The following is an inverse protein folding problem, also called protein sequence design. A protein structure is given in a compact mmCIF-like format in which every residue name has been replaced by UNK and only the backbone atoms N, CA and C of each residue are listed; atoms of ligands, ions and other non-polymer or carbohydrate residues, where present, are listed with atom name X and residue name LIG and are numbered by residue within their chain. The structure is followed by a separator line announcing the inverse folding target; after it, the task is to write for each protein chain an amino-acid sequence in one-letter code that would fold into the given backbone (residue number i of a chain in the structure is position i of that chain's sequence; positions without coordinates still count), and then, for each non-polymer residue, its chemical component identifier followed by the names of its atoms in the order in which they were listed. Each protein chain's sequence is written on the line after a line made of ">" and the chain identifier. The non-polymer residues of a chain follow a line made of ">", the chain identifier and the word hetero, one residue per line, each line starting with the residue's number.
data_IF_310160972127
#
_entry.id   IF_310160972127
#
_cell.length_a   1.000
_cell.length_b   1.000
_cell.length_c   1.000
_cell.angle_alpha   90.00
_cell.angle_beta   90.00
_cell.angle_gamma   90.00
#
_symmetry.space_group_name_H-M   'P 1'
#
loop_
_entity.id
_entity.type
_entity.pdbx_description
1 polymer ?
#
# COMPACT_ATOMS: atom_id res chain seq x y z
N UNK A 1 21.24 -11.98 -31.49
CA UNK A 1 21.03 -11.00 -30.06
C UNK A 1 21.94 -11.32 -28.82
N UNK A 2 22.80 -10.12 -29.00
CA UNK A 2 24.02 -10.10 -27.97
C UNK A 2 23.57 -10.15 -26.53
N UNK A 3 23.85 -10.65 -25.25
CA UNK A 3 23.39 -11.00 -24.01
C UNK A 3 22.80 -9.20 -23.34
N UNK A 4 23.70 -8.10 -23.37
CA UNK A 4 23.64 -6.91 -23.24
C UNK A 4 21.87 -6.32 -23.91
N UNK A 5 22.29 -6.58 -25.08
CA UNK A 5 21.10 -5.84 -25.95
C UNK A 5 19.49 -6.43 -25.28
N UNK A 6 20.07 -8.04 -25.16
CA UNK A 6 18.69 -8.54 -24.83
C UNK A 6 18.08 -8.24 -23.33
N UNK A 7 19.14 -7.97 -22.56
CA UNK A 7 18.55 -7.29 -21.00
C UNK A 7 18.38 -6.02 -21.08
N UNK A 8 19.00 -5.37 -21.87
CA UNK A 8 18.40 -3.63 -21.97
C UNK A 8 16.93 -3.72 -22.65
N UNK A 9 16.40 -4.75 -23.74
CA UNK A 9 14.93 -5.09 -24.21
C UNK A 9 14.13 -5.47 -22.86
N UNK A 10 15.16 -6.43 -22.14
CA UNK A 10 13.90 -6.91 -20.83
C UNK A 10 13.34 -5.90 -19.86
N UNK A 11 14.85 -5.10 -19.56
CA UNK A 11 14.38 -3.53 -18.69
C UNK A 11 13.41 -2.80 -19.15
N UNK A 12 13.75 -2.66 -20.76
CA UNK A 12 12.58 -1.55 -21.33
C UNK A 12 10.86 -1.91 -21.50
N UNK A 13 11.22 -3.45 -21.49
CA UNK A 13 9.90 -4.00 -21.57
C UNK A 13 9.19 -4.31 -20.20
N UNK A 14 9.98 -4.12 -19.11
CA UNK A 14 9.56 -4.51 -17.82
C UNK A 14 8.89 -2.38 -17.64
N UNK A 15 9.80 -1.90 -17.37
CA UNK A 15 9.62 -0.63 -17.85
C UNK A 15 8.67 0.28 -17.72
N UNK A 16 8.24 -0.48 -19.26
CA UNK A 16 6.98 -0.07 -20.00
C UNK A 16 5.73 -1.14 -19.17
N UNK A 17 5.73 -2.09 -18.97
CA UNK A 17 4.59 -2.47 -18.70
C UNK A 17 4.53 -2.91 -16.98
N UNK A 18 5.50 -2.15 -16.05
CA UNK A 18 5.55 -2.37 -14.30
C UNK A 18 5.45 -3.92 -14.12
N UNK A 19 5.20 -5.09 -14.50
CA UNK A 19 5.88 -5.89 -14.82
C UNK A 19 5.55 -7.14 -15.75
N UNK A 20 6.49 -8.03 -16.16
CA UNK A 20 6.40 -8.98 -16.96
C UNK A 20 6.45 -10.35 -16.57
N UNK A 21 5.50 -11.56 -16.80
CA UNK A 21 6.06 -12.99 -16.42
C UNK A 21 7.65 -13.69 -17.30
N UNK A 22 7.99 -14.49 -17.09
CA UNK A 22 9.03 -14.93 -17.80
C UNK A 22 9.04 -15.59 -18.78
N UNK A 23 7.41 -15.94 -19.43
CA UNK A 23 6.61 -16.74 -20.09
C UNK A 23 6.14 -15.33 -21.30
N UNK A 24 5.86 -14.54 -20.97
CA UNK A 24 5.43 -13.59 -21.52
C UNK A 24 6.91 -12.96 -22.22
N UNK A 25 8.13 -12.76 -21.90
CA UNK A 25 9.56 -12.31 -22.67
C UNK A 25 9.74 -13.17 -23.06
N UNK A 26 9.65 -14.37 -22.69
CA UNK A 26 10.25 -15.83 -23.44
C UNK A 26 9.55 -15.56 -25.10
N UNK A 27 8.46 -15.67 -25.06
CA UNK A 27 7.14 -15.24 -26.13
C UNK A 27 7.89 -14.04 -26.73
N UNK A 28 7.85 -13.05 -26.52
CA UNK A 28 8.88 -11.67 -27.09
C UNK A 28 9.98 -11.85 -27.66
N UNK A 29 11.07 -12.32 -26.90
CA UNK A 29 12.10 -12.29 -27.33
C UNK A 29 12.75 -13.37 -28.62
N UNK A 30 11.70 -14.97 -28.30
CA UNK A 30 12.27 -16.31 -29.17
C UNK A 30 13.31 -16.48 -28.01
N UNK A 31 13.85 -16.58 -27.16
CA UNK A 31 14.65 -17.39 -26.38
C UNK A 31 14.21 -18.10 -25.37
N UNK A 32 15.00 -19.14 -24.84
CA UNK A 32 14.65 -20.26 -23.71
C UNK A 32 14.20 -19.44 -22.24
N UNK A 33 13.49 -19.76 -21.83
CA UNK A 33 13.12 -19.78 -20.28
C UNK A 33 13.78 -19.95 -19.25
N UNK A 34 15.33 -20.40 -19.72
CA UNK A 34 16.35 -20.42 -18.74
C UNK A 34 17.08 -19.43 -18.85
N UNK A 35 17.34 -19.38 -20.49
CA UNK A 35 18.01 -17.76 -20.56
C UNK A 35 17.52 -16.73 -20.21
N UNK A 36 15.86 -16.36 -20.24
CA UNK A 36 15.49 -15.39 -19.72
C UNK A 36 15.44 -14.87 -17.98
N UNK A 37 15.44 -16.38 -17.38
CA UNK A 37 15.34 -16.34 -16.11
C UNK A 37 17.19 -16.09 -15.48
N UNK A 38 17.97 -16.22 -16.22
CA UNK A 38 19.50 -15.86 -16.16
C UNK A 38 19.76 -14.51 -16.11
N UNK A 39 19.22 -13.59 -17.02
CA UNK A 39 19.05 -12.06 -17.92
C UNK A 39 18.24 -11.47 -16.31
N UNK A 40 17.07 -12.15 -16.20
CA UNK A 40 16.27 -11.54 -15.17
C UNK A 40 17.39 -11.45 -13.83
N UNK A 41 17.84 -12.57 -13.49
CA UNK A 41 18.60 -12.81 -12.18
C UNK A 41 19.97 -11.39 -12.76
N UNK A 42 20.21 -11.57 -13.56
CA UNK A 42 21.68 -10.52 -13.58
C UNK A 42 21.11 -9.13 -13.20
N UNK A 43 20.15 -8.63 -13.58
CA UNK A 43 18.89 -7.23 -13.76
C UNK A 43 19.07 -6.98 -12.59
N UNK A 44 18.69 -8.33 -11.79
CA UNK A 44 18.40 -8.15 -10.47
C UNK A 44 19.44 -7.94 -9.92
N UNK A 45 20.18 -8.12 -9.23
CA UNK A 45 21.52 -8.43 -9.12
C UNK A 45 22.47 -6.90 -8.76
N UNK A 46 22.00 -6.64 -10.12
CA UNK A 46 22.62 -4.93 -10.89
C UNK A 46 21.43 -4.12 -9.95
N UNK A 47 20.50 -4.08 -9.27
CA UNK A 47 19.65 -3.89 -8.85
C UNK A 47 18.56 -3.13 -10.35
N UNK A 48 18.54 -3.36 -11.17
CA UNK A 48 17.79 -2.78 -12.42
C UNK A 48 16.49 -3.40 -12.56
N UNK A 49 15.94 -4.11 -11.84
CA UNK A 49 14.72 -4.46 -11.60
C UNK A 49 14.99 -5.82 -10.47
N UNK A 50 13.33 -5.18 -9.92
CA UNK A 50 13.50 -6.83 -8.75
C UNK A 50 12.60 -8.35 -9.65
N UNK A 51 13.15 -9.02 -8.97
CA UNK A 51 12.75 -10.67 -9.74
C UNK A 51 11.85 -10.87 -8.60
N UNK A 52 10.49 -11.58 -9.33
CA UNK A 52 9.59 -12.11 -8.71
C UNK A 52 9.96 -13.61 -8.76
N UNK A 53 8.76 -14.77 -8.48
CA UNK A 53 8.52 -15.94 -8.51
C UNK A 53 8.33 -16.35 -9.82
N UNK A 54 7.30 -15.59 -10.76
CA UNK A 54 7.23 -16.18 -11.99
C UNK A 54 7.86 -14.76 -13.08
N UNK A 55 8.55 -13.77 -12.74
CA UNK A 55 8.94 -12.90 -13.85
C UNK A 55 9.79 -11.01 -13.01
N UNK A 56 9.36 -10.63 -13.76
CA UNK A 56 10.66 -9.38 -13.33
C UNK A 56 9.17 -8.10 -13.32
N UNK A 57 9.59 -7.27 -12.20
CA UNK A 57 8.97 -5.88 -11.62
C UNK A 57 10.27 -5.12 -12.16
N UNK A 58 9.19 -3.94 -12.76
CA UNK A 58 9.87 -2.17 -12.74
C UNK A 58 10.47 -1.96 -11.20
N UNK A 59 11.94 -1.04 -11.01
CA UNK A 59 11.73 -0.59 -9.97
C UNK A 59 11.74 0.62 -10.07
N UNK A 60 11.37 1.33 -10.89
CA UNK A 60 10.02 2.48 -11.27
C UNK A 60 8.88 2.16 -10.45
N UNK A 61 8.74 0.84 -11.15
CA UNK A 61 6.69 0.45 -10.92
C UNK A 61 7.34 -0.61 -9.27
N UNK A 62 7.28 -1.04 -8.76
CA UNK A 62 7.57 -1.64 -7.70
C UNK A 62 7.70 -0.36 -6.47
N UNK A 63 6.97 -1.20 -5.43
CA UNK A 63 6.80 -0.41 -3.68
C UNK A 63 8.45 -0.31 -3.31
N UNK A 64 8.84 0.51 -3.34
CA UNK A 64 10.14 0.97 -2.49
C UNK A 64 10.08 -0.15 -0.75
N UNK A 65 11.22 -0.55 -0.48
CA UNK A 65 11.21 -1.01 0.92
C UNK A 65 10.47 -0.24 1.79
N UNK A 66 9.65 -0.90 2.75
CA UNK A 66 8.80 -0.10 4.38
C UNK A 66 10.11 0.93 4.64
N UNK A 67 11.38 0.44 4.80
CA UNK A 67 12.70 1.31 5.47
C UNK A 67 12.65 2.62 4.67
N UNK A 68 12.65 2.60 3.06
CA UNK A 68 12.61 3.90 2.80
C UNK A 68 11.62 4.69 2.58
N UNK A 69 10.14 4.02 2.71
CA UNK A 69 8.98 4.64 2.59
C UNK A 69 8.66 5.58 3.74
N UNK A 70 9.47 4.60 4.99
CA UNK A 70 9.22 5.24 6.49
C UNK A 70 9.71 6.79 6.28
N UNK A 71 10.85 7.06 6.08
CA UNK A 71 11.78 8.20 5.86
C UNK A 71 11.08 8.82 5.11
N UNK A 72 10.66 8.77 3.78
CA UNK A 72 9.95 9.61 2.48
C UNK A 72 8.47 10.12 3.02
N UNK A 73 8.63 11.79 3.14
CA UNK A 73 7.81 12.13 3.30
C UNK A 73 7.30 12.28 5.22
N UNK A 74 8.59 11.92 5.87
CA UNK A 74 8.16 11.32 7.13
C UNK A 74 7.03 12.30 8.13
N UNK A 75 7.30 13.33 7.71
CA UNK A 75 6.50 14.93 8.45
C UNK A 75 5.18 14.88 7.91
N UNK A 76 4.51 14.72 6.27
CA UNK A 76 3.57 14.47 5.86
C UNK A 76 2.87 13.80 6.63
N UNK A 77 3.34 12.41 6.71
CA UNK A 77 2.76 11.43 6.95
C UNK A 77 2.30 11.35 8.57
N UNK A 78 3.44 12.02 9.52
CA UNK A 78 2.73 11.83 11.19
C UNK A 78 1.39 13.25 11.02
N UNK A 79 1.48 14.00 10.01
CA UNK A 79 0.66 14.89 9.95
C UNK A 79 -0.59 14.60 9.58
N UNK A 80 -0.79 13.72 8.50
CA UNK A 80 -1.93 12.83 8.13
C UNK A 80 -2.15 11.87 9.22
N UNK A 81 -1.16 11.14 9.83
CA UNK A 81 -1.66 9.92 11.09
C UNK A 81 -2.27 10.82 12.41
N UNK A 82 -1.97 11.95 12.59
CA UNK A 82 -2.41 13.00 13.82
C UNK A 82 -4.03 13.30 12.81
N UNK A 83 -4.07 13.58 11.96
CA UNK A 83 -5.49 14.14 11.52
C UNK A 83 -6.63 13.29 11.35
N UNK A 84 -5.97 11.78 10.94
CA UNK A 84 -6.54 10.56 11.00
C UNK A 84 -7.23 10.37 12.21
N UNK A 85 -6.48 10.03 13.19
CA UNK A 85 -6.88 9.47 14.43
C UNK A 85 -8.07 10.44 15.01
N UNK A 86 -7.97 11.87 14.55
CA UNK A 86 -9.15 12.56 15.72
C UNK A 86 -10.57 12.10 14.81
N UNK A 87 -10.18 11.36 13.95
CA UNK A 87 -11.76 10.66 13.72
C UNK A 87 -12.20 9.69 14.74
N UNK A 88 -11.03 8.94 15.35
CA UNK A 88 -11.03 7.85 16.47
C UNK A 88 -11.53 7.98 18.14
N UNK A 89 -12.59 7.63 18.24
CA UNK A 89 -13.09 7.83 20.44
C UNK A 89 -12.09 6.51 20.83
N UNK A 90 -11.44 7.12 21.73
CA UNK A 90 -11.81 5.76 22.69
C UNK A 90 -12.43 4.77 22.60
N UNK A 91 -11.87 3.29 22.82
CA UNK A 91 -12.84 2.38 22.80
C UNK A 91 -13.23 1.95 21.64
N UNK A 92 -12.76 2.52 20.29
CA UNK A 92 -13.53 2.16 19.32
C UNK A 92 -12.63 0.82 18.68
N UNK A 93 -13.28 0.16 17.62
CA UNK A 93 -12.30 -1.23 17.22
C UNK A 93 -12.27 -0.27 15.90
N UNK A 94 -11.13 -0.91 15.14
CA UNK A 94 -9.95 -0.43 14.38
C UNK A 94 -9.64 -1.49 13.56
N UNK A 95 -9.39 -1.61 12.32
CA UNK A 95 -8.57 -2.70 11.67
C UNK A 95 -7.72 -1.67 10.28
N UNK A 96 -6.36 -1.83 10.53
CA UNK A 96 -5.46 -0.82 10.60
C UNK A 96 -4.53 -1.87 9.08
N UNK A 97 -4.45 -1.92 8.27
CA UNK A 97 -3.39 -2.11 7.06
C UNK A 97 -2.51 -1.72 6.90
N UNK A 98 -1.10 -2.73 6.78
CA UNK A 98 -0.07 -2.52 6.15
C UNK A 98 0.03 -1.14 5.57
N UNK A 99 1.53 -0.56 5.44
CA UNK A 99 2.23 0.58 4.73
C UNK A 99 2.62 1.83 5.94
N UNK A 100 3.90 2.43 5.41
CA UNK A 100 4.47 3.41 6.11
C UNK A 100 3.20 5.03 6.68
N UNK A 101 2.48 4.93 6.08
CA UNK A 101 1.46 6.08 6.39
C UNK A 101 0.00 5.68 7.42
N UNK A 102 -0.07 4.00 7.38
CA UNK A 102 -0.44 3.76 8.28
C UNK A 102 -0.12 3.25 9.30
N UNK A 103 1.66 2.96 9.22
CA UNK A 103 2.54 3.49 11.04
C UNK A 103 2.04 4.51 11.38
N UNK A 104 2.27 5.77 10.84
CA UNK A 104 1.98 6.77 11.30
C UNK A 104 0.80 7.08 11.84
N UNK A 105 -0.53 6.16 11.72
CA UNK A 105 -1.60 6.63 12.32
C UNK A 105 -1.62 5.57 13.15
N UNK A 106 -1.42 4.47 13.67
CA UNK A 106 -1.24 3.41 14.43
C UNK A 106 -0.16 4.18 15.56
N UNK A 107 1.17 5.28 15.51
CA UNK A 107 1.82 6.10 16.40
C UNK A 107 1.05 6.81 16.59
N UNK A 108 0.29 7.55 16.53
CA UNK A 108 -0.74 8.24 16.97
C UNK A 108 -1.81 7.97 17.75
N UNK A 109 -2.31 6.75 17.34
CA UNK A 109 -3.14 5.84 17.82
C UNK A 109 -2.80 5.50 19.38
N UNK A 110 -1.32 5.67 19.63
CA UNK A 110 -1.08 5.52 21.28
C UNK A 110 -1.15 6.13 22.42
N UNK A 111 -1.93 7.61 21.98
CA UNK A 111 -2.40 8.21 22.86
C UNK A 111 -4.18 7.69 23.10
N UNK A 112 -4.65 7.01 22.38
CA UNK A 112 -5.79 6.46 22.74
C UNK A 112 -6.12 5.27 23.43
N UNK A 113 -7.28 4.82 24.17
CA UNK A 113 -7.11 3.52 24.87
C UNK A 113 -8.35 2.98 24.81
N UNK A 114 -8.42 1.67 25.25
CA UNK A 114 -9.14 0.39 25.34
C UNK A 114 -9.70 0.36 24.04
N UNK A 115 -8.75 0.68 22.66
CA UNK A 115 -9.17 -0.13 21.31
C UNK A 115 -9.06 -1.35 20.99
N UNK A 116 -9.94 -1.65 20.20
CA UNK A 116 -10.01 -3.41 19.30
C UNK A 116 -9.20 -3.21 17.90
N UNK A 117 -7.71 -3.60 17.76
CA UNK A 117 -7.30 -3.27 17.06
C UNK A 117 -6.95 -4.56 16.01
N UNK A 118 -7.28 -4.89 14.78
CA UNK A 118 -6.73 -5.53 13.92
C UNK A 118 -6.16 -5.34 13.16
N UNK A 119 -4.88 -5.73 12.50
CA UNK A 119 -4.10 -5.48 11.84
C UNK A 119 -2.94 -6.57 10.95
N UNK A 120 -2.59 -6.62 9.86
CA UNK A 120 -2.23 -7.54 8.87
C UNK A 120 -0.58 -7.71 9.78
N UNK A 121 0.03 -6.01 9.94
CA UNK A 121 0.98 -5.61 10.18
C UNK A 121 2.21 -6.09 11.18
N UNK A 122 2.93 -6.54 11.08
CA UNK A 122 3.33 -6.50 12.71
C UNK A 122 4.07 -5.51 13.22
N UNK A 123 4.53 -4.43 12.31
CA UNK A 123 4.88 -3.12 13.19
C UNK A 123 3.70 -2.51 13.65
N UNK A 124 2.46 -2.72 13.23
CA UNK A 124 1.50 -1.49 13.78
C UNK A 124 0.92 -2.61 15.21
N UNK A 125 1.42 -3.76 14.74
CA UNK A 125 0.97 -5.03 16.38
C UNK A 125 2.27 -4.27 17.38
N UNK A 126 3.32 -4.20 17.00
CA UNK A 126 4.09 -4.09 17.98
C UNK A 126 4.26 -2.87 18.53
N UNK A 127 3.34 -1.71 17.78
CA UNK A 127 3.56 -0.23 18.55
C UNK A 127 2.43 -0.39 19.25
N UNK A 128 1.41 -0.88 19.02
CA UNK A 128 0.01 -0.97 20.00
C UNK A 128 -0.03 -2.01 20.88
N UNK A 129 0.54 -3.12 20.64
CA UNK A 129 0.35 -4.22 22.14
C UNK A 129 1.02 -3.57 23.27
N UNK A 130 0.31 -4.27 24.06
CA UNK A 130 0.15 -4.15 25.93
C UNK A 130 0.09 -2.42 26.06
N UNK A 131 -0.28 -1.74 25.13
CA UNK A 131 -0.74 -0.47 25.73
C UNK A 131 -2.52 -0.08 26.15
N UNK A 132 -1.96 0.85 26.79
CA UNK A 132 -3.54 1.59 27.26
C UNK A 132 -4.63 0.74 27.49
N UNK A 133 -4.93 -0.38 27.94
CA UNK A 133 -5.86 -1.52 28.07
C UNK A 133 -6.13 -1.90 26.78
N UNK A 134 -5.53 -1.81 25.36
CA UNK A 134 -5.78 -2.44 23.86
C UNK A 134 -5.52 -3.52 24.03
N UNK A 135 -6.46 -3.96 22.71
CA UNK A 135 -6.46 -6.02 21.88
C UNK A 135 -6.27 -5.38 21.05
N UNK A 136 -4.76 -6.02 20.95
CA UNK A 136 -4.53 -6.01 19.28
C UNK A 136 -4.34 -7.65 19.07
N UNK A 137 -5.04 -7.86 17.54
CA UNK A 137 -5.18 -9.03 17.17
C UNK A 137 -4.44 -9.01 15.59
N UNK A 138 -3.30 -9.85 15.53
CA UNK A 138 -2.52 -9.64 14.18
C UNK A 138 -3.21 -11.04 13.10
N UNK A 139 -3.78 -10.54 12.30
CA UNK A 139 -3.96 -11.18 10.88
C UNK A 139 -3.06 -12.29 10.71
N UNK A 140 -2.96 -13.81 10.46
CA UNK A 140 -2.48 -14.92 10.79
C UNK A 140 -1.53 -14.74 8.75
N UNK A 141 -0.50 -15.50 8.54
CA UNK A 141 -0.33 -16.05 7.05
C UNK A 141 1.29 -15.59 7.50
N UNK A 142 1.56 -15.74 5.89
CA UNK A 142 3.26 -15.89 5.73
C UNK A 142 3.45 -14.37 5.61
N UNK A 143 4.74 -13.94 6.59
CA UNK A 143 4.88 -12.49 6.77
C UNK A 143 5.57 -12.32 5.43
N UNK A 144 5.72 -11.45 4.57
CA UNK A 144 6.74 -10.65 3.47
C UNK A 144 7.20 -9.69 4.32
N UNK A 145 8.76 -9.57 3.68
CA UNK A 145 9.89 -8.93 4.50
C UNK A 145 9.80 -8.05 4.31
N UNK A 146 9.65 -6.87 3.30
CA UNK A 146 9.60 -6.25 2.80
C UNK A 146 8.95 -5.18 3.00
N UNK A 147 7.64 -5.35 4.09
CA UNK A 147 6.72 -4.47 3.99
C UNK A 147 6.47 -5.18 5.62
N UNK A 148 6.55 -5.88 6.20
CA UNK A 148 6.24 -6.52 7.66
C UNK A 148 5.09 -6.66 7.58
N UNK A 149 4.18 -7.52 6.32
CA UNK A 149 2.77 -7.83 5.88
C UNK A 149 2.30 -8.98 5.81
N UNK A 150 1.72 -9.32 6.66
CA UNK A 150 1.07 -11.06 6.66
C UNK A 150 -0.58 -10.83 5.31
N UNK A 151 -0.09 -11.12 4.13
CA UNK A 151 -1.37 -11.17 3.22
C UNK A 151 -1.34 -12.65 2.96
N UNK A 152 -2.90 -12.56 1.77
CA UNK A 152 -2.80 -13.94 1.05
C UNK A 152 -3.88 -14.63 2.01
N UNK A 153 -4.58 -15.53 1.68
CA UNK A 153 -5.59 -16.26 1.81
C UNK A 153 -5.95 -16.53 3.79
N UNK A 154 -4.83 -16.50 4.58
CA UNK A 154 -5.09 -16.62 6.25
C UNK A 154 -5.66 -15.45 6.27
N UNK A 155 -4.84 -14.46 6.05
CA UNK A 155 -5.29 -13.04 6.65
C UNK A 155 -6.52 -12.58 6.05
N UNK A 156 -6.81 -12.90 4.51
CA UNK A 156 -8.09 -12.47 4.37
C UNK A 156 -9.49 -13.15 4.96
N UNK A 157 -8.82 -14.64 5.14
CA UNK A 157 -10.38 -15.64 6.02
C UNK A 157 -10.17 -15.02 7.45
N UNK A 158 -9.12 -14.42 8.38
CA UNK A 158 -9.12 -13.76 9.29
C UNK A 158 -10.14 -12.68 9.43
N UNK A 159 -9.83 -12.03 8.82
CA UNK A 159 -10.34 -10.83 8.41
C UNK A 159 -11.86 -10.60 8.01
N UNK A 160 -12.58 -11.90 7.10
CA UNK A 160 -13.69 -11.66 7.16
C UNK A 160 -15.02 -12.17 8.21
N UNK A 161 -14.46 -12.79 9.55
CA UNK A 161 -15.26 -12.83 10.32
C UNK A 161 -15.15 -11.50 10.81
N UNK A 162 -14.47 -10.44 10.98
CA UNK A 162 -14.86 -9.06 11.85
C UNK A 162 -15.19 -8.19 10.78
N UNK A 163 -15.66 -7.03 11.63
CA UNK A 163 -16.47 -5.67 11.19
C UNK A 163 -16.23 -4.73 12.16
N UNK A 164 -15.76 -3.80 12.12
CA UNK A 164 -14.78 -2.73 12.86
C UNK A 164 -15.97 -1.03 12.62
N UNK A 165 -15.32 -0.22 13.39
CA UNK A 165 -16.13 1.23 13.35
C UNK A 165 -14.99 1.69 12.41
N UNK A 166 -13.64 1.64 12.46
CA UNK A 166 -12.76 2.50 11.71
C UNK A 166 -12.24 1.29 10.92
N UNK A 167 -11.75 2.05 9.56
CA UNK A 167 -10.60 0.93 9.14
C UNK A 167 -9.47 2.41 8.20
N UNK A 168 -8.21 2.02 8.53
CA UNK A 168 -7.33 2.61 7.97
C UNK A 168 -6.87 1.87 6.44
N UNK A 169 -6.75 2.57 5.15
CA UNK A 169 -5.51 1.86 4.36
C UNK A 169 -4.65 2.84 3.73
N UNK A 170 -3.97 2.61 3.42
CA UNK A 170 -2.77 2.88 2.92
C UNK A 170 -3.18 3.04 1.06
N UNK A 171 -2.19 3.86 0.83
CA UNK A 171 -2.34 4.11 -1.34
C UNK A 171 -0.86 3.15 -1.13
N UNK A 172 -1.01 2.36 -2.41
CA UNK A 172 0.41 2.29 -3.96
C UNK A 172 0.43 3.69 -4.31
N UNK A 173 -0.73 3.96 -5.02
CA UNK A 173 -1.06 4.74 -5.46
C UNK A 173 -2.52 5.39 -6.01
N UNK A 174 -2.65 6.40 -6.41
CA UNK A 174 -4.21 7.07 -6.59
C UNK A 174 -3.99 7.55 -8.13
N UNK A 175 -4.38 6.92 -9.14
CA UNK A 175 -4.19 7.33 -10.61
C UNK A 175 -5.36 8.78 -10.84
N UNK A 176 -4.80 9.17 -11.72
CA UNK A 176 -5.34 10.36 -12.60
C UNK A 176 -6.83 10.35 -12.73
N UNK A 177 -7.16 9.14 -12.46
CA UNK A 177 -8.97 9.08 -12.86
C UNK A 177 -9.47 8.50 -11.77
N UNK A 178 -8.86 8.78 -10.56
CA UNK A 178 -9.69 8.45 -9.36
C UNK A 178 -9.36 7.15 -8.69
N UNK A 179 -8.77 6.26 -9.28
CA UNK A 179 -8.63 4.63 -8.22
C UNK A 179 -7.75 4.70 -7.70
N UNK A 180 -7.89 4.15 -6.65
CA UNK A 180 -7.04 3.46 -5.67
C UNK A 180 -6.02 2.26 -6.21
N UNK A 181 -4.54 2.21 -5.90
CA UNK A 181 -3.99 1.30 -6.82
C UNK A 181 -2.72 0.71 -5.81
N UNK A 182 -2.71 -0.76 -5.63
CA UNK A 182 -1.89 -1.12 -5.16
C UNK A 182 -0.64 -2.20 -6.02
N UNK A 183 0.44 -2.52 -5.22
CA UNK A 183 1.70 -3.28 -6.41
C UNK A 183 1.52 -4.73 -6.49
N UNK A 184 0.74 -5.42 -5.46
CA UNK A 184 0.34 -6.50 -5.89
C UNK A 184 -0.95 -6.82 -5.49
N UNK A 185 -1.49 -8.39 -6.34
CA UNK A 185 -2.61 -8.44 -6.51
C UNK A 185 -3.37 -8.97 -4.80
N UNK A 186 -2.21 -9.57 -3.90
CA UNK A 186 -2.76 -9.87 -2.25
C UNK A 186 -3.00 -8.85 -1.93
N UNK A 187 -2.04 -7.73 -1.96
CA UNK A 187 -2.21 -6.24 -1.45
C UNK A 187 -3.60 -5.79 -1.59
N UNK A 188 -4.01 -6.04 -2.96
CA UNK A 188 -5.04 -5.31 -3.44
C UNK A 188 -6.43 -5.71 -2.84
N UNK A 189 -6.33 -7.42 -3.06
CA UNK A 189 -7.33 -8.47 -2.19
C UNK A 189 -7.89 -7.76 -0.84
N UNK A 190 -6.82 -7.99 0.14
CA UNK A 190 -6.86 -7.65 1.80
C UNK A 190 -7.71 -6.40 1.59
N UNK A 191 -7.03 -5.37 0.91
CA UNK A 191 -7.25 -3.88 1.06
C UNK A 191 -9.34 -3.57 0.81
N UNK A 192 -9.11 -4.56 -0.43
CA UNK A 192 -10.52 -4.01 -0.80
C UNK A 192 -11.51 -4.68 0.33
N UNK A 193 -11.08 -5.85 0.84
CA UNK A 193 -11.97 -6.64 1.66
C UNK A 193 -11.82 -5.86 3.00
N UNK A 194 -10.97 -4.85 3.34
CA UNK A 194 -10.76 -4.06 4.33
C UNK A 194 -11.52 -2.66 4.55
N UNK A 195 -11.79 -2.11 2.98
CA UNK A 195 -12.92 -1.27 2.94
C UNK A 195 -14.21 -1.40 3.02
N UNK A 196 -14.69 -2.79 2.61
CA UNK A 196 -16.09 -3.31 3.18
C UNK A 196 -16.04 -3.42 4.51
N UNK A 197 -15.23 -4.13 5.74
CA UNK A 197 -15.62 -4.25 6.44
C UNK A 197 -15.04 -3.70 7.58
N UNK A 198 -15.78 -1.91 7.90
CA UNK A 198 -15.58 -1.24 8.64
C UNK A 198 -16.76 -0.62 8.36
N UNK A 199 -17.45 0.42 9.46
CA UNK A 199 -18.81 1.53 9.07
C UNK A 199 -18.08 2.79 8.57
N UNK A 200 -16.75 3.40 9.15
CA UNK A 200 -16.10 4.10 8.42
C UNK A 200 -14.47 3.81 7.86
N UNK A 201 -14.53 3.70 6.30
CA UNK A 201 -13.24 3.66 5.83
C UNK A 201 -12.62 5.25 5.43
N UNK A 202 -11.52 4.89 5.59
CA UNK A 202 -10.36 5.93 5.50
C UNK A 202 -9.13 5.53 4.71
N UNK A 203 -8.95 6.25 4.05
CA UNK A 203 -7.80 5.79 2.95
C UNK A 203 -6.96 7.06 3.20
N UNK A 204 -5.30 6.76 3.84
CA UNK A 204 -4.40 7.72 4.31
C UNK A 204 -2.99 7.77 3.04
N UNK A 205 -3.11 8.89 2.96
CA UNK A 205 -2.03 8.78 1.61
C UNK A 205 -1.31 10.29 1.73
N UNK A 206 0.19 10.03 1.54
CA UNK A 206 0.38 11.21 1.25
C UNK A 206 0.57 12.22 -0.62
N UNK A 207 0.82 13.30 -0.34
CA UNK A 207 1.04 14.09 -1.78
C UNK A 207 1.70 12.74 -2.58
N UNK A 208 2.70 11.83 -2.15
CA UNK A 208 3.20 11.70 -3.37
C UNK A 208 2.77 10.32 -4.55
N UNK A 209 1.62 10.46 -3.95
CA UNK A 209 0.26 8.95 -4.41
C UNK A 209 0.02 9.37 -5.25
N UNK A 210 -0.51 10.73 -5.87
CA UNK A 210 -1.52 10.79 -6.69
C UNK A 210 -0.68 11.36 -7.41
N UNK A 211 -1.76 10.96 -9.27
CA UNK A 211 -1.70 11.03 -10.29
C UNK A 211 -0.27 10.09 -10.77
N UNK A 212 -0.21 9.17 -10.01
CA UNK A 212 0.49 7.84 -9.86
C UNK A 212 -0.02 6.78 -10.99
N UNK A 213 0.26 5.54 -10.94
CA UNK A 213 -0.22 4.32 -11.06
C UNK A 213 0.45 3.49 -10.58
N UNK A 214 -0.23 2.49 -9.86
CA UNK A 214 0.34 0.97 -9.82
C UNK A 214 -0.51 -0.41 -10.43
N UNK A 215 0.09 -1.63 -10.19
CA UNK A 215 -0.65 -2.66 -11.55
C UNK A 215 -1.95 -2.80 -11.27
N UNK A 216 -2.31 -2.35 -9.69
CA UNK A 216 -3.55 -3.60 -9.56
C UNK A 216 -4.42 -2.38 -8.78
N UNK A 217 -6.00 -2.53 -9.38
CA UNK A 217 -6.75 -1.70 -8.40
C UNK A 217 -7.46 -2.34 -7.21
N UNK A 218 -7.48 -1.22 -6.39
CA UNK A 218 -8.25 -1.91 -4.80
C UNK A 218 -9.66 -1.92 -5.67
N UNK A 219 -10.24 -2.65 -5.34
CA UNK A 219 -11.65 -2.72 -5.31
C UNK A 219 -12.47 -2.25 -4.22
N UNK A 220 -14.11 -2.18 -4.04
CA UNK A 220 -14.93 -1.05 -3.00
C UNK A 220 -13.89 0.47 -2.66
N UNK A 221 -13.59 1.19 -3.68
CA UNK A 221 -13.39 2.07 -3.14
C UNK A 221 -14.60 3.11 -3.35
N UNK A 222 -15.33 2.95 -3.84
CA UNK A 222 -16.66 3.61 -3.78
C UNK A 222 -17.43 3.76 -2.25
N UNK A 223 -16.74 2.70 -0.90
CA UNK A 223 -17.23 2.83 0.42
C UNK A 223 -16.15 3.88 1.31
N UNK A 224 -15.37 4.26 0.41
CA UNK A 224 -14.76 5.39 1.31
C UNK A 224 -14.77 6.58 1.59
N UNK A 225 -15.14 6.55 2.75
CA UNK A 225 -16.04 7.80 3.25
C UNK A 225 -14.95 9.00 3.54
N UNK A 226 -13.74 8.80 3.97
CA UNK A 226 -13.01 9.92 4.12
C UNK A 226 -11.09 9.59 3.59
N UNK A 227 -10.76 10.44 2.98
CA UNK A 227 -9.22 10.33 2.41
C UNK A 227 -8.89 11.33 2.90
N UNK A 228 -7.29 11.11 3.48
CA UNK A 228 -6.76 11.91 4.24
C UNK A 228 -5.30 12.24 3.95
N UNK A 229 -5.10 13.68 3.80
CA UNK A 229 -3.76 13.90 2.91
C UNK A 229 -3.06 14.56 3.64
N UNK A 230 -1.59 15.09 3.35
CA UNK A 230 -0.78 16.11 3.80
C UNK A 230 -0.88 17.27 2.87
N UNK A 231 -1.50 17.48 1.75
CA UNK A 231 -1.61 18.18 0.25
C UNK A 231 -2.67 18.38 -0.24
N UNK A 232 -3.05 19.08 -0.64
CA UNK A 232 -4.20 18.96 -1.33
C UNK A 232 -3.49 18.19 -3.24
N UNK A 233 -4.34 17.11 -3.38
CA UNK A 233 -4.37 16.83 -4.70
C UNK A 233 -4.17 17.85 -5.99
N UNK A 234 -3.47 17.87 -7.13
CA UNK A 234 -3.24 18.52 -8.13
C UNK A 234 -4.28 17.54 -8.83
N UNK A 235 -4.96 18.52 -10.07
CA UNK A 235 -5.52 17.78 -10.91
C UNK A 235 -4.68 16.85 -12.17
N UNK A 236 -5.33 16.11 -12.74
CA UNK A 236 -6.44 15.70 -12.48
C UNK A 236 -6.98 14.93 -11.51
N UNK A 237 -6.41 13.99 -10.98
CA UNK A 237 -6.43 13.44 -9.64
C UNK A 237 -8.06 14.05 -8.78
N UNK A 238 -7.55 15.12 -8.69
CA UNK A 238 -8.36 16.24 -7.69
C UNK A 238 -9.79 16.54 -7.98
N UNK A 239 -10.00 16.41 -9.69
CA UNK A 239 -11.28 16.47 -10.34
C UNK A 239 -12.28 15.17 -10.22
N UNK A 240 -10.78 14.18 -10.49
CA UNK A 240 -11.64 12.63 -10.45
C UNK A 240 -12.47 12.51 -8.92
N UNK A 241 -11.21 12.92 -8.20
CA UNK A 241 -11.90 12.43 -6.31
C UNK A 241 -13.47 13.09 -6.26
N UNK A 242 -13.18 14.57 -6.59
CA UNK A 242 -14.27 15.25 -5.94
C UNK A 242 -15.91 14.66 -6.88
N UNK A 243 -15.68 13.81 -7.70
CA UNK A 243 -16.84 13.29 -8.09
C UNK A 243 -17.04 11.74 -7.69
N UNK A 244 -16.46 11.68 -6.29
CA UNK A 244 -16.28 10.03 -5.09
C UNK A 244 -17.60 11.15 -4.09
N UNK A 245 -18.14 10.07 -3.16
CA UNK A 245 -18.89 10.50 -2.23
C UNK A 245 -18.22 10.72 -0.51
N UNK A 246 -16.77 10.55 -1.14
CA UNK A 246 -16.05 10.68 -0.06
C UNK A 246 -15.50 12.78 0.60
N UNK A 247 -15.68 12.77 1.84
CA UNK A 247 -15.00 13.80 2.30
C UNK A 247 -13.16 13.69 2.35
N UNK A 248 -12.34 15.08 1.43
CA UNK A 248 -11.10 14.77 1.60
C UNK A 248 -10.31 15.93 2.54
N UNK A 249 -9.86 15.26 3.94
CA UNK A 249 -9.19 15.87 4.71
C UNK A 249 -7.67 16.24 4.21
N UNK A 250 -7.33 17.44 4.65
CA UNK A 250 -6.22 17.81 4.33
C UNK A 250 -5.50 18.57 5.43
N UNK A 251 -4.27 18.31 6.02
CA UNK A 251 -3.53 18.85 6.64
C UNK A 251 -3.17 20.13 6.54
N UNK A 252 -3.63 20.93 8.10
CA UNK A 252 -3.40 22.66 7.59
C UNK A 252 -1.81 22.32 7.29
N UNK A 253 -1.61 23.26 6.73
CA UNK A 253 -0.29 23.59 6.34
C UNK A 253 0.28 24.55 7.98
N UNK A 254 -0.40 24.95 8.57
CA UNK A 254 -0.66 26.09 9.72
C UNK A 254 0.22 25.78 10.72
N UNK A 255 1.14 24.67 10.48
CA UNK A 255 1.97 24.49 12.09
C UNK A 255 3.05 24.49 11.79
N UNK A 256 3.45 25.64 11.21
CA UNK A 256 5.43 25.93 11.25
C UNK A 256 5.21 27.46 11.73
N UNK A 257 5.73 26.48 13.64
CA UNK A 257 6.15 27.84 14.49
C UNK A 257 7.32 26.66 15.39
#
# INVERSE_FOLDING_TARGET
>A
MLAEERQTMILNMVNQRGSLSITEIQRKLRVSRETVRRDIMLLADRQALRKTHGGALSLERSEPEIAIREVTNAEGKRAIGRLAVSLVPDGASVILASGSTVQSVADALQTHQGLTIFTNSIFNCMKLMGRNKNRVFLMGGEIQAINGAALGRDATAMLSHYFADFVFVGAGAISPTGWLMDYTREESELHSLMLQSARTAVVVADHSKFNQYAPVRVENFDKVTHLVTDRRPATPAEDALAALSMELLVCDSAARH
#
